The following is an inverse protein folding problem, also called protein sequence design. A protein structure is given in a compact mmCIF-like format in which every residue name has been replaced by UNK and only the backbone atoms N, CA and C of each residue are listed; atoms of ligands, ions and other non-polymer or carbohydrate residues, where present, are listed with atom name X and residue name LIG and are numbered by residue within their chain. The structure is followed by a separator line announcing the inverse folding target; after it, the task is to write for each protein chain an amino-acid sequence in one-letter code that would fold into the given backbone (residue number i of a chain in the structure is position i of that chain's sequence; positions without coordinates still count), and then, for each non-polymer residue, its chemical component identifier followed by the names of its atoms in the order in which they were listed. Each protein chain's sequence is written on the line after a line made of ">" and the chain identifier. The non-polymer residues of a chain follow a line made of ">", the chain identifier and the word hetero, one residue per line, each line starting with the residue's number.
data_IF_976083663975
#
_entry.id   IF_976083663975
#
_cell.length_a   1.000
_cell.length_b   1.000
_cell.length_c   1.000
_cell.angle_alpha   90.00
_cell.angle_beta   90.00
_cell.angle_gamma   90.00
#
_symmetry.space_group_name_H-M   'P 1'
#
loop_
_entity.id
_entity.type
_entity.pdbx_description
1 polymer ?
#
# COMPACT_ATOMS: atom_id res chain seq x y z
N UNK A 1 18.91 -3.95 2.47
CA UNK A 1 17.47 -3.71 3.30
C UNK A 1 16.36 -4.67 3.49
N UNK A 2 16.47 -5.22 4.62
CA UNK A 2 14.97 -5.75 5.18
C UNK A 2 13.77 -5.06 5.46
N UNK A 3 13.27 -5.34 4.16
CA UNK A 3 11.78 -4.31 4.24
C UNK A 3 10.88 -5.04 5.21
N UNK A 4 10.26 -4.60 6.35
CA UNK A 4 9.31 -5.47 7.43
C UNK A 4 7.87 -4.99 6.90
N UNK A 5 7.87 -4.05 5.62
CA UNK A 5 6.47 -3.73 5.26
C UNK A 5 6.43 -3.22 3.76
N UNK A 6 5.64 -2.85 2.69
CA UNK A 6 5.58 -2.05 1.78
C UNK A 6 4.43 -1.10 2.02
N UNK A 7 4.55 -0.22 1.37
CA UNK A 7 3.20 0.66 0.82
C UNK A 7 3.41 0.49 -0.74
N UNK A 8 2.64 0.53 -1.39
CA UNK A 8 2.26 0.11 -2.89
C UNK A 8 1.09 1.38 -3.15
N UNK A 9 1.52 2.14 -4.04
CA UNK A 9 1.08 3.71 -4.06
C UNK A 9 0.53 2.90 -5.81
N UNK A 10 -0.60 3.33 -5.87
CA UNK A 10 -1.46 3.29 -7.24
C UNK A 10 -2.27 4.26 -7.63
N UNK A 11 -2.19 4.43 -8.86
CA UNK A 11 -3.42 5.73 -9.19
C UNK A 11 -4.37 5.25 -9.94
N UNK A 12 -5.54 6.05 -8.98
CA UNK A 12 -7.03 5.33 -9.52
C UNK A 12 -7.29 5.74 -10.65
N UNK A 13 -6.87 6.56 -11.42
CA UNK A 13 -6.67 6.98 -12.94
C UNK A 13 -5.92 5.67 -14.05
N UNK A 14 -5.44 5.31 -13.39
CA UNK A 14 -4.65 4.46 -14.22
C UNK A 14 -4.77 2.78 -14.04
N UNK A 15 -4.96 2.78 -12.89
CA UNK A 15 -5.19 1.16 -12.71
C UNK A 15 -3.49 0.58 -12.51
N UNK A 16 -4.15 -0.97 -12.72
CA UNK A 16 -2.65 -1.51 -12.45
C UNK A 16 -2.21 -1.78 -13.30
N UNK A 17 -0.98 -1.11 -13.89
CA UNK A 17 0.61 -0.56 -14.66
C UNK A 17 1.04 -1.97 -14.53
N UNK A 18 1.77 -2.39 -15.68
CA UNK A 18 2.85 -3.33 -15.92
C UNK A 18 4.15 -3.32 -14.71
N UNK A 19 4.27 -1.70 -14.24
CA UNK A 19 5.30 -1.77 -13.11
C UNK A 19 4.80 -1.87 -12.05
N UNK A 20 3.57 -1.64 -11.57
CA UNK A 20 3.17 -2.32 -10.55
C UNK A 20 3.19 -3.66 -10.39
N UNK A 21 3.06 -4.94 -11.05
CA UNK A 21 2.91 -6.14 -11.63
C UNK A 21 4.81 -6.17 -10.85
N UNK A 22 5.57 -5.55 -11.58
CA UNK A 22 6.65 -5.52 -11.39
C UNK A 22 7.27 -5.62 -10.08
N UNK A 23 6.52 -4.57 -9.28
CA UNK A 23 7.19 -4.22 -7.76
C UNK A 23 6.66 -5.17 -7.14
N UNK A 24 5.32 -5.63 -6.94
CA UNK A 24 4.62 -6.54 -6.40
C UNK A 24 5.67 -8.26 -6.82
N UNK A 25 6.35 -8.51 -7.51
CA UNK A 25 6.89 -9.51 -7.52
C UNK A 25 8.31 -9.03 -7.07
N UNK A 26 9.19 -7.72 -7.17
CA UNK A 26 10.03 -7.72 -6.11
C UNK A 26 9.94 -7.82 -4.99
N UNK A 27 8.59 -7.31 -4.48
CA UNK A 27 8.19 -7.60 -3.45
C UNK A 27 8.44 -9.08 -2.26
N UNK A 28 7.67 -9.13 -3.56
CA UNK A 28 7.82 -11.30 -2.92
C UNK A 28 8.85 -11.98 -2.94
N UNK A 29 10.13 -11.49 -4.45
CA UNK A 29 11.11 -12.48 -4.26
C UNK A 29 12.14 -11.92 -3.11
N UNK A 30 11.87 -10.25 -2.21
CA UNK A 30 12.41 -9.48 -1.65
C UNK A 30 11.84 -10.03 -0.18
N UNK A 31 10.85 -11.62 -0.05
CA UNK A 31 10.47 -11.63 1.46
C UNK A 31 9.69 -10.59 1.89
N UNK A 32 9.17 -9.71 1.51
CA UNK A 32 8.43 -8.64 1.91
C UNK A 32 7.17 -9.28 2.61
N UNK A 33 6.64 -9.31 3.76
CA UNK A 33 6.02 -9.98 4.50
C UNK A 33 4.49 -9.84 4.54
N UNK A 34 4.29 -7.87 4.31
CA UNK A 34 3.14 -7.59 4.05
C UNK A 34 3.20 -6.58 3.36
N UNK A 35 1.91 -6.11 2.29
CA UNK A 35 1.69 -4.99 1.67
C UNK A 35 0.23 -4.19 2.15
N UNK A 36 0.34 -3.02 2.52
CA UNK A 36 -0.82 -2.01 2.34
C UNK A 36 -0.90 -1.46 1.02
N UNK A 37 -1.90 -1.46 0.10
CA UNK A 37 -2.28 -0.25 -1.17
C UNK A 37 -2.49 0.90 -0.81
N UNK A 38 -2.40 1.45 -0.97
CA UNK A 38 -3.20 3.36 -1.21
C UNK A 38 -3.37 3.46 -2.67
N UNK A 39 -4.22 3.47 -3.06
CA UNK A 39 -5.15 4.14 -4.39
C UNK A 39 -5.13 5.91 -4.00
N UNK A 40 -4.51 6.16 -4.56
CA UNK A 40 -4.15 8.13 -4.55
C UNK A 40 -4.61 8.75 -5.78
N UNK A 41 -4.79 9.67 -5.80
CA UNK A 41 -5.36 10.49 -7.10
C UNK A 41 -7.01 10.33 -6.91
N UNK A 42 -8.14 9.82 -5.74
CA UNK A 42 -9.30 9.63 -5.79
C UNK A 42 -9.92 11.28 -5.93
N UNK A 43 -9.18 12.18 -5.73
CA UNK A 43 -10.13 13.10 -5.94
C UNK A 43 -10.01 13.94 -7.65
N UNK A 44 -9.22 13.17 -8.52
CA UNK A 44 -9.71 13.28 -10.03
C UNK A 44 -10.92 12.58 -10.62
N UNK A 45 -11.51 11.50 -9.39
CA UNK A 45 -12.52 10.94 -10.35
C UNK A 45 -14.20 11.45 -9.09
N UNK A 46 -14.72 11.36 -10.05
CA UNK A 46 -15.93 11.94 -9.10
C UNK A 46 -17.05 10.75 -9.21
N UNK A 47 -18.55 11.20 -8.48
CA UNK A 47 -19.48 9.99 -7.94
C UNK A 47 -19.78 8.97 -9.36
N UNK A 48 -19.97 9.27 -10.09
CA UNK A 48 -20.09 8.78 -11.11
C UNK A 48 -18.98 7.59 -12.05
N UNK A 49 -17.33 7.45 -11.52
CA UNK A 49 -16.64 6.78 -11.16
C UNK A 49 -16.29 5.92 -9.86
N UNK A 50 -17.41 5.64 -9.76
CA UNK A 50 -17.05 4.69 -8.14
C UNK A 50 -17.03 3.15 -8.57
N UNK A 51 -17.95 3.12 -9.34
CA UNK A 51 -17.61 1.43 -10.06
C UNK A 51 -16.56 1.19 -10.83
N UNK A 52 -15.66 2.17 -11.25
CA UNK A 52 -14.26 2.10 -12.11
C UNK A 52 -13.55 1.60 -10.70
N UNK A 53 -13.10 2.71 -9.54
CA UNK A 53 -12.82 2.48 -8.22
C UNK A 53 -12.94 0.76 -7.67
N UNK A 54 -14.16 0.25 -7.76
CA UNK A 54 -13.84 -0.81 -7.23
C UNK A 54 -13.83 -1.91 -8.19
N UNK A 55 -13.85 -1.72 -9.39
CA UNK A 55 -13.24 -2.67 -10.70
C UNK A 55 -11.60 -2.69 -10.26
N UNK A 56 -10.90 -1.50 -9.81
CA UNK A 56 -9.53 -1.62 -9.57
C UNK A 56 -9.39 -1.95 -8.71
N UNK A 57 -9.92 -2.09 -7.41
CA UNK A 57 -9.68 -2.40 -6.19
C UNK A 57 -9.85 -3.90 -6.44
N UNK A 58 -10.37 -4.66 -7.70
CA UNK A 58 -10.83 -6.12 -7.35
C UNK A 58 -9.47 -6.46 -7.87
N UNK A 59 -8.85 -6.00 -9.26
CA UNK A 59 -7.67 -6.27 -10.32
C UNK A 59 -6.79 -6.28 -9.10
N UNK A 60 -6.66 -4.86 -8.46
CA UNK A 60 -5.41 -4.86 -7.41
C UNK A 60 -5.11 -6.06 -6.51
N UNK A 61 -6.50 -6.52 -5.38
CA UNK A 61 -6.84 -8.05 -4.64
C UNK A 61 -6.20 -8.60 -5.70
N UNK A 62 -6.86 -9.25 -6.83
CA UNK A 62 -6.52 -10.45 -7.45
C UNK A 62 -4.93 -10.39 -7.99
N UNK A 63 -4.01 -9.19 -7.92
CA UNK A 63 -3.03 -9.29 -8.52
C UNK A 63 -2.15 -9.30 -7.09
N UNK A 64 -2.72 -9.10 -6.31
CA UNK A 64 -1.73 -9.51 -4.81
C UNK A 64 -1.77 -11.11 -4.39
N UNK A 65 -3.20 -11.52 -4.36
CA UNK A 65 -3.49 -12.86 -4.12
C UNK A 65 -2.50 -13.53 -5.36
N UNK A 66 -2.34 -13.95 -6.39
CA UNK A 66 -1.53 -14.37 -7.01
C UNK A 66 -0.47 -14.24 -7.12
N UNK A 67 0.03 -13.42 -6.03
CA UNK A 67 1.39 -13.71 -5.13
C UNK A 67 1.87 -13.59 -4.01
N UNK A 68 0.73 -14.59 -3.85
CA UNK A 68 0.51 -15.11 -2.28
C UNK A 68 0.08 -13.34 -0.86
N UNK A 69 -0.20 -12.48 -1.34
CA UNK A 69 -0.23 -11.41 -0.68
C UNK A 69 -1.88 -11.37 -0.48
N UNK A 70 -2.19 -12.30 0.84
CA UNK A 70 -3.65 -12.48 0.82
C UNK A 70 -4.42 -11.27 1.94
N UNK A 71 -5.68 -11.15 1.77
CA UNK A 71 -6.25 -9.75 2.27
C UNK A 71 -5.37 -8.10 2.66
N UNK A 72 -4.76 -7.86 1.64
CA UNK A 72 -4.15 -6.47 1.73
C UNK A 72 -4.92 -5.73 1.62
N UNK A 73 -5.11 -5.11 2.79
CA UNK A 73 -5.67 -3.55 3.24
C UNK A 73 -5.53 -2.83 1.63
N UNK A 74 -6.49 -2.09 1.21
CA UNK A 74 -6.87 -0.85 0.03
C UNK A 74 -7.46 0.13 0.88
N UNK A 75 -6.25 1.48 0.77
CA UNK A 75 -6.92 2.82 1.46
C UNK A 75 -7.12 3.58 0.36
N UNK A 76 -8.39 4.15 -0.49
CA UNK A 76 -8.51 5.12 -0.69
C UNK A 76 -8.32 6.70 -0.35
N UNK A 77 -7.57 7.10 -1.26
CA UNK A 77 -6.82 9.02 -1.09
C UNK A 77 -7.08 9.71 -2.07
N UNK A 78 -6.03 10.93 -1.69
CA UNK A 78 -5.70 11.83 -2.43
C UNK A 78 -4.57 12.13 -1.60
N UNK A 79 -3.16 12.03 -1.58
CA UNK A 79 -2.35 12.64 -1.67
C UNK A 79 -1.77 14.16 -1.91
N UNK A 80 -2.12 14.52 -2.83
CA UNK A 80 -2.44 15.51 -3.47
C UNK A 80 -3.03 16.94 -2.17
N UNK A 81 -4.37 16.41 -2.11
CA UNK A 81 -5.28 17.24 -1.22
C UNK A 81 -5.15 17.38 0.49
N UNK A 82 -4.56 16.37 1.03
CA UNK A 82 -3.98 16.14 1.93
C UNK A 82 -2.89 17.24 2.30
N UNK A 83 -1.84 16.64 1.32
CA UNK A 83 -0.80 18.08 1.22
C UNK A 83 -1.19 19.59 1.25
N UNK A 84 -2.21 19.50 0.96
CA UNK A 84 -2.24 21.32 0.45
C UNK A 84 -3.32 21.62 1.71
N UNK A 85 -3.77 20.46 3.46
CA UNK A 85 -4.54 20.65 4.19
C UNK A 85 -5.86 20.69 4.80
N UNK A 86 -6.29 19.64 3.00
CA UNK A 86 -7.90 19.37 3.40
C UNK A 86 -7.47 18.15 4.45
N UNK A 87 -8.59 18.55 5.46
CA UNK A 87 -8.99 17.71 6.80
C UNK A 87 -9.74 15.97 6.34
N UNK A 88 -10.48 16.29 5.01
CA UNK A 88 -11.06 15.22 4.64
C UNK A 88 -9.81 14.13 3.73
N UNK A 89 -9.09 14.61 3.24
CA UNK A 89 -7.99 13.49 2.97
C UNK A 89 -6.63 13.54 3.69
N UNK A 90 -6.25 14.37 4.36
CA UNK A 90 -5.82 13.89 5.82
C UNK A 90 -6.21 13.28 6.70
N UNK A 91 -7.05 12.66 6.80
CA UNK A 91 -7.72 11.86 7.75
C UNK A 91 -7.54 10.13 7.05
N UNK A 92 -7.54 10.05 4.97
CA UNK A 92 -7.40 9.56 4.92
C UNK A 92 -5.79 8.62 5.00
N UNK A 93 -4.91 9.63 4.88
CA UNK A 93 -3.62 9.45 5.03
C UNK A 93 -3.36 9.03 7.05
N UNK A 94 -3.78 9.11 7.95
CA UNK A 94 -4.14 8.49 9.29
C UNK A 94 -4.81 7.10 9.17
N UNK A 95 -5.29 7.20 8.06
CA UNK A 95 -6.76 5.84 7.99
C UNK A 95 -5.11 4.96 7.19
N UNK A 96 -4.60 5.47 6.68
CA UNK A 96 -3.35 4.55 5.76
C UNK A 96 -2.58 4.27 6.79
N UNK A 97 -1.95 4.62 7.83
CA UNK A 97 -0.94 4.85 8.72
C UNK A 97 -1.25 3.84 9.52
N UNK A 98 -2.88 4.12 10.18
CA UNK A 98 -3.14 3.66 10.86
C UNK A 98 -3.24 1.54 10.55
N UNK A 99 -3.82 1.35 9.49
CA UNK A 99 -3.52 0.24 8.56
C UNK A 99 -2.30 0.00 8.71
N UNK A 100 -1.86 0.54 8.40
CA UNK A 100 0.23 0.03 8.32
C UNK A 100 0.29 -0.62 9.78
N UNK A 101 -0.23 0.28 10.89
CA UNK A 101 0.26 -0.73 12.27
C UNK A 101 -0.62 -2.01 12.75
N UNK A 102 -1.98 -1.69 12.17
CA UNK A 102 -2.64 -2.76 12.59
C UNK A 102 -2.09 -4.27 11.67
N UNK A 103 -2.16 -3.65 10.18
CA UNK A 103 -1.39 -5.00 9.55
C UNK A 103 0.17 -5.48 9.28
N UNK A 104 1.12 -4.30 9.40
CA UNK A 104 2.50 -4.68 9.42
C UNK A 104 3.04 -4.97 10.70
N UNK A 105 3.65 -6.24 11.40
CA UNK A 105 4.05 -6.76 12.65
C UNK A 105 5.23 -6.17 12.98
N UNK A 106 5.43 -5.68 14.42
CA UNK A 106 6.68 -4.91 14.70
C UNK A 106 7.78 -6.12 14.55
N UNK A 107 8.68 -5.34 14.02
CA UNK A 107 10.08 -6.47 13.53
C UNK A 107 10.56 -6.98 15.07
N UNK A 108 10.82 -8.15 15.28
CA UNK A 108 11.42 -8.89 16.94
C UNK A 108 12.79 -7.98 16.63
N UNK A 109 13.31 -7.42 17.28
CA UNK A 109 14.30 -6.56 18.03
C UNK A 109 15.20 -8.27 18.61
N UNK A 110 16.44 -8.22 17.57
CA UNK A 110 17.72 -9.14 17.87
C UNK A 110 18.63 -8.69 19.27
N UNK A 111 18.08 -8.87 20.27
CA UNK A 111 18.60 -7.86 21.10
C UNK A 111 19.51 -8.93 22.02
N UNK A 112 19.02 -10.55 21.58
CA UNK A 112 19.98 -11.25 22.79
C UNK A 112 21.49 -11.72 21.65
N UNK A 113 21.08 -11.20 20.29
CA UNK A 113 22.69 -11.40 19.75
C UNK A 113 23.52 -10.72 19.35
N UNK A 114 24.57 -11.24 19.25
CA UNK A 114 26.07 -10.69 19.13
C UNK A 114 25.82 -8.94 18.43
N UNK A 115 26.27 -7.78 18.95
CA UNK A 115 26.32 -6.31 18.57
C UNK A 115 26.56 -6.41 17.11
N UNK A 116 26.18 -6.25 15.88
CA UNK A 116 26.57 -6.12 14.87
C UNK A 116 25.94 -4.89 14.30
N UNK A 117 26.61 -4.13 13.40
CA UNK A 117 26.36 -2.76 13.08
C UNK A 117 26.96 -2.47 11.59
N UNK A 118 26.19 -2.49 10.66
CA UNK A 118 26.94 -2.76 9.05
C UNK A 118 27.25 -1.11 8.81
N UNK A 119 28.69 -0.98 8.08
CA UNK A 119 28.78 0.26 7.91
C UNK A 119 28.53 0.84 6.77
#
# INVERSE_FOLDING_TARGET
>A
AQMDGAILVVAATDGAMPQTREHILLAHQMQVPKIVVFLNKCDMLGEGDQELLDLVELELQELLEAKGYENAPIVRGSALKALEGDAEWEEKILELMSTVDDNVPEPQRDVDKPFLMPI
#
